data_IF_190461869673
#
_entry.id   IF_190461869673
#
_cell.length_a   1.000
_cell.length_b   1.000
_cell.length_c   1.000
_cell.angle_alpha   90.00
_cell.angle_beta   90.00
_cell.angle_gamma   90.00
#
_symmetry.space_group_name_H-M   'P 1'
#
loop_
_entity.id
_entity.type
_entity.pdbx_description
1 polymer ?
#
# COMPACT_ATOMS: atom_id res chain seq x y z
N UNK A 1 -14.16 -9.33 -24.72
CA UNK A 1 -15.06 -8.20 -24.08
C UNK A 1 -16.12 -7.81 -24.50
N UNK A 2 -16.13 -7.46 -26.35
CA UNK A 2 -17.97 -7.01 -26.69
C UNK A 2 -18.65 -8.33 -26.72
N UNK A 3 -18.78 -9.61 -26.63
CA UNK A 3 -19.01 -10.80 -26.24
C UNK A 3 -20.19 -10.83 -24.81
N UNK A 4 -18.97 -10.25 -23.88
CA UNK A 4 -19.78 -10.38 -22.65
C UNK A 4 -20.42 -8.85 -22.19
N UNK A 5 -19.98 -7.87 -22.70
CA UNK A 5 -20.30 -6.48 -22.57
C UNK A 5 -21.42 -6.21 -23.29
N UNK A 6 -22.02 -6.70 -24.11
CA UNK A 6 -22.88 -6.13 -25.30
C UNK A 6 -24.25 -7.53 -25.18
N UNK A 7 -24.70 -7.24 -25.91
CA UNK A 7 -26.44 -7.69 -26.63
C UNK A 7 -25.87 -8.59 -28.08
N UNK A 8 -24.75 -7.77 -28.65
CA UNK A 8 -24.44 -8.05 -30.36
C UNK A 8 -24.70 -9.58 -30.77
N UNK A 9 -24.87 -10.13 -31.00
CA UNK A 9 -25.04 -11.62 -31.75
C UNK A 9 -23.63 -11.79 -32.24
N UNK A 10 -23.20 -12.91 -31.84
CA UNK A 10 -21.53 -13.33 -31.86
C UNK A 10 -21.35 -13.23 -33.11
N UNK A 11 -22.37 -12.75 -34.68
CA UNK A 11 -22.17 -12.96 -35.88
C UNK A 11 -21.58 -11.23 -36.07
N UNK A 12 -22.17 -10.15 -35.54
CA UNK A 12 -21.58 -8.68 -35.34
C UNK A 12 -20.48 -8.64 -34.71
N UNK A 13 -20.43 -9.44 -34.13
CA UNK A 13 -18.71 -9.18 -33.01
C UNK A 13 -17.77 -10.02 -33.84
N UNK A 14 -18.09 -11.27 -34.40
CA UNK A 14 -17.07 -11.43 -35.57
C UNK A 14 -17.00 -10.40 -36.59
N UNK A 15 -17.98 -9.55 -37.21
CA UNK A 15 -17.73 -8.51 -38.05
C UNK A 15 -17.21 -7.35 -37.86
N UNK A 16 -17.61 -7.40 -36.84
CA UNK A 16 -16.57 -6.11 -36.26
C UNK A 16 -15.06 -6.59 -35.60
N UNK A 17 -14.59 -7.35 -35.32
CA UNK A 17 -13.73 -7.64 -35.22
C UNK A 17 -12.63 -7.87 -36.89
N UNK A 18 -13.58 -7.77 -37.75
CA UNK A 18 -12.98 -8.08 -38.88
C UNK A 18 -12.51 -9.30 -39.82
N UNK A 19 -13.19 -10.48 -39.11
CA UNK A 19 -13.68 -11.86 -39.50
C UNK A 19 -14.24 -11.88 -41.03
N UNK A 20 -13.84 -12.35 -41.97
CA UNK A 20 -14.94 -12.69 -43.34
C UNK A 20 -16.08 -13.78 -42.72
N UNK A 21 -15.53 -14.40 -41.60
CA UNK A 21 -16.88 -15.72 -41.73
C UNK A 21 -17.05 -15.74 -40.34
N UNK A 22 -18.42 -16.48 -39.77
CA UNK A 22 -19.00 -16.49 -38.65
C UNK A 22 -18.07 -17.69 -38.00
N UNK A 23 -18.14 -18.70 -39.04
CA UNK A 23 -17.30 -20.12 -38.51
C UNK A 23 -15.66 -19.79 -38.75
N UNK A 24 -15.18 -19.13 -39.53
CA UNK A 24 -13.48 -18.65 -38.81
C UNK A 24 -13.67 -18.12 -37.78
N UNK A 25 -14.51 -16.98 -37.38
CA UNK A 25 -14.59 -15.97 -35.73
C UNK A 25 -14.56 -17.32 -35.25
N UNK A 26 -15.90 -18.23 -35.13
CA UNK A 26 -15.85 -19.24 -34.03
C UNK A 26 -14.81 -20.39 -34.06
N UNK A 27 -13.95 -20.90 -35.52
CA UNK A 27 -12.99 -21.84 -35.14
C UNK A 27 -11.72 -21.17 -34.58
N UNK A 28 -11.45 -20.03 -34.25
CA UNK A 28 -10.28 -18.97 -34.04
C UNK A 28 -10.49 -18.91 -32.91
N UNK A 29 -11.53 -18.20 -32.58
CA UNK A 29 -12.06 -18.23 -31.09
C UNK A 29 -11.84 -19.74 -29.94
N UNK A 30 -12.91 -21.03 -30.42
CA UNK A 30 -12.66 -21.87 -30.08
C UNK A 30 -10.87 -22.33 -29.80
N UNK A 31 -10.53 -22.39 -31.05
CA UNK A 31 -8.70 -22.69 -30.77
C UNK A 31 -7.72 -21.80 -29.71
N UNK A 32 -8.41 -20.54 -29.68
CA UNK A 32 -7.92 -19.88 -28.38
C UNK A 32 -7.92 -19.70 -27.27
N UNK A 33 -9.76 -19.86 -26.80
CA UNK A 33 -10.36 -20.57 -25.67
C UNK A 33 -11.20 -21.62 -25.53
N UNK A 34 -10.80 -22.58 -25.78
CA UNK A 34 -11.37 -23.50 -25.46
C UNK A 34 -12.61 -23.96 -25.69
N UNK A 35 -13.40 -23.22 -26.00
CA UNK A 35 -15.04 -22.85 -26.57
C UNK A 35 -15.43 -22.06 -27.29
N UNK A 36 -16.46 -22.14 -27.69
CA UNK A 36 -17.20 -21.55 -28.39
C UNK A 36 -17.37 -20.27 -28.17
N UNK A 37 -18.08 -19.17 -28.86
CA UNK A 37 -18.36 -17.99 -28.63
C UNK A 37 -19.34 -17.86 -27.81
N UNK A 38 -20.28 -18.54 -28.15
CA UNK A 38 -21.40 -18.85 -27.32
C UNK A 38 -21.17 -19.14 -25.60
N UNK A 39 -20.66 -20.35 -25.88
CA UNK A 39 -20.66 -20.78 -25.10
C UNK A 39 -19.69 -19.72 -23.91
N UNK A 40 -18.86 -19.43 -24.38
CA UNK A 40 -17.81 -18.35 -23.29
C UNK A 40 -18.91 -17.70 -23.13
N UNK A 41 -19.65 -16.57 -23.89
CA UNK A 41 -20.67 -15.45 -23.07
C UNK A 41 -20.91 -16.10 -21.91
N UNK A 42 -21.78 -17.45 -21.99
CA UNK A 42 -22.49 -17.46 -20.93
C UNK A 42 -21.72 -18.14 -19.91
N UNK A 43 -20.58 -18.47 -19.45
CA UNK A 43 -19.97 -18.64 -18.41
C UNK A 43 -18.27 -17.61 -18.95
N UNK A 44 -18.85 -16.45 -18.36
CA UNK A 44 -17.91 -14.86 -18.26
C UNK A 44 -16.25 -15.63 -17.59
N UNK A 45 -15.02 -15.91 -18.31
CA UNK A 45 -13.54 -16.24 -18.27
C UNK A 45 -12.89 -15.09 -18.41
N UNK A 46 -11.37 -15.00 -17.88
CA UNK A 46 -10.42 -14.15 -18.39
C UNK A 46 -10.29 -14.03 -19.99
N UNK A 47 -10.14 -13.28 -20.98
CA UNK A 47 -10.23 -13.19 -22.42
C UNK A 47 -9.33 -12.93 -23.06
N UNK A 48 -7.86 -12.69 -21.98
CA UNK A 48 -6.29 -12.83 -22.39
C UNK A 48 -5.74 -13.85 -22.87
N UNK A 49 -5.73 -13.98 -24.34
CA UNK A 49 -5.10 -15.78 -24.66
C UNK A 49 -3.81 -14.57 -24.64
N UNK A 50 -2.36 -15.89 -24.49
CA UNK A 50 -1.18 -16.26 -24.76
C UNK A 50 -0.86 -15.05 -25.75
N UNK A 51 0.08 -13.88 -25.57
CA UNK A 51 0.97 -13.59 -27.12
C UNK A 51 2.52 -13.04 -26.39
N UNK A 52 3.15 -13.40 -27.69
CA UNK A 52 4.43 -13.48 -27.54
C UNK A 52 5.01 -12.28 -27.33
N UNK A 53 4.64 -11.54 -27.14
CA UNK A 53 4.99 -10.15 -26.30
C UNK A 53 4.14 -9.91 -25.11
N UNK A 54 3.81 -10.29 -24.60
CA UNK A 54 2.56 -10.59 -23.25
C UNK A 54 1.81 -9.49 -23.24
N UNK A 55 1.67 -8.42 -24.27
CA UNK A 55 0.74 -6.88 -24.09
C UNK A 55 -0.24 -7.42 -24.77
N UNK A 56 -1.45 -6.82 -23.98
CA UNK A 56 -3.05 -7.16 -24.27
C UNK A 56 -3.29 -5.50 -24.20
N UNK A 57 -4.17 -5.83 -25.29
CA UNK A 57 -5.55 -4.70 -25.19
C UNK A 57 -6.33 -4.78 -23.97
N UNK A 58 -6.47 -3.88 -23.35
CA UNK A 58 -7.04 -3.97 -22.04
C UNK A 58 -8.72 -3.10 -22.32
N UNK A 59 -9.39 -3.55 -22.65
CA UNK A 59 -10.81 -2.86 -22.96
C UNK A 59 -10.93 -2.10 -21.85
N UNK A 60 -11.59 -0.26 -21.72
CA UNK A 60 -12.33 0.08 -23.38
C UNK A 60 -10.86 0.43 -24.03
N UNK A 61 -10.01 1.26 -23.23
CA UNK A 61 -8.94 2.22 -23.62
C UNK A 61 -7.41 1.86 -23.30
N UNK A 62 -7.74 0.75 -22.40
CA UNK A 62 -5.82 0.57 -21.63
C UNK A 62 -4.98 -0.77 -22.20
N UNK A 63 -3.71 -0.51 -22.07
CA UNK A 63 -3.17 -1.84 -22.63
C UNK A 63 -2.36 -2.44 -21.44
N UNK A 64 -2.73 -3.68 -21.26
CA UNK A 64 -1.82 -4.42 -20.05
C UNK A 64 -0.71 -4.71 -20.44
N UNK A 65 0.56 -4.72 -19.87
CA UNK A 65 1.98 -4.92 -20.65
C UNK A 65 2.15 -5.99 -19.79
N UNK A 66 3.15 -7.01 -20.30
CA UNK A 66 4.00 -8.37 -19.27
C UNK A 66 4.52 -7.26 -17.98
N UNK A 67 4.83 -8.58 -16.60
CA UNK A 67 5.92 -7.55 -15.86
C UNK A 67 6.93 -7.94 -15.99
N UNK A 68 7.53 -6.77 -15.57
CA UNK A 68 9.19 -6.40 -16.08
C UNK A 68 10.29 -7.84 -15.24
N UNK A 69 9.45 -7.74 -14.40
CA UNK A 69 10.07 -8.79 -13.34
C UNK A 69 9.46 -9.73 -12.31
N UNK A 70 9.53 -10.94 -12.01
CA UNK A 70 8.43 -11.48 -10.67
C UNK A 70 8.80 -10.75 -9.29
N UNK A 71 7.57 -10.08 -9.12
CA UNK A 71 7.51 -9.29 -7.87
C UNK A 71 6.99 -10.86 -6.95
N UNK A 72 7.48 -11.20 -6.17
CA UNK A 72 6.98 -12.14 -5.22
C UNK A 72 6.12 -10.82 -4.03
N UNK A 73 4.78 -11.45 -3.66
CA UNK A 73 4.11 -10.67 -2.84
C UNK A 73 4.59 -9.71 -1.80
N UNK A 74 5.32 -10.64 -1.10
CA UNK A 74 6.08 -10.05 0.15
C UNK A 74 7.66 -8.83 -0.42
N UNK A 75 7.81 -8.69 -1.02
CA UNK A 75 8.90 -7.58 -2.04
C UNK A 75 8.10 -6.77 -1.78
N UNK A 76 6.68 -6.69 -2.21
CA UNK A 76 5.52 -5.73 -2.19
C UNK A 76 5.17 -4.96 -1.26
N UNK A 77 5.21 -5.86 0.17
CA UNK A 77 5.64 -5.73 1.55
C UNK A 77 6.63 -4.70 2.22
N UNK A 78 7.66 -5.25 1.90
CA UNK A 78 9.01 -4.59 1.98
C UNK A 78 9.32 -2.89 1.20
N UNK A 79 8.96 -2.81 0.34
CA UNK A 79 8.69 -1.47 -0.72
C UNK A 79 7.78 -0.98 0.06
N UNK A 80 6.44 -1.03 0.35
CA UNK A 80 5.66 -0.33 1.04
C UNK A 80 5.65 -0.10 2.70
N UNK A 81 6.77 -0.83 3.25
CA UNK A 81 7.70 -0.32 4.62
C UNK A 81 8.91 0.69 4.31
N UNK A 82 9.57 0.45 3.40
CA UNK A 82 10.32 1.03 3.21
C UNK A 82 9.46 2.79 2.34
N UNK A 83 8.36 2.90 1.76
CA UNK A 83 7.85 4.05 0.98
C UNK A 83 7.02 4.72 2.51
N UNK A 84 6.67 3.96 3.21
CA UNK A 84 6.21 4.36 4.93
C UNK A 84 7.49 5.42 5.50
N UNK A 85 8.57 4.80 5.47
CA UNK A 85 9.44 5.36 6.60
C UNK A 85 10.26 6.67 5.70
N UNK A 86 10.33 6.31 4.49
CA UNK A 86 11.01 7.79 3.12
C UNK A 86 9.54 8.78 3.74
N UNK A 87 8.55 8.38 3.53
CA UNK A 87 7.48 9.25 3.69
C UNK A 87 7.45 10.19 4.60
N UNK A 88 7.54 9.12 5.79
CA UNK A 88 7.41 9.99 7.57
C UNK A 88 8.69 10.73 7.81
N UNK A 89 9.50 10.56 7.03
CA UNK A 89 10.42 11.01 6.95
C UNK A 89 10.85 12.78 6.14
N UNK A 90 9.84 12.66 4.92
CA UNK A 90 9.89 13.97 4.13
C UNK A 90 8.59 14.68 4.33
N UNK A 91 7.61 14.60 5.62
CA UNK A 91 7.03 14.79 6.35
C UNK A 91 7.28 15.53 7.83
N UNK A 92 8.03 14.73 8.24
CA UNK A 92 9.01 15.58 9.56
C UNK A 92 10.18 16.64 8.65
N UNK A 93 10.18 16.55 7.51
CA UNK A 93 11.52 17.74 6.67
C UNK A 93 10.29 18.41 6.75
N UNK A 94 8.77 18.18 5.85
CA UNK A 94 8.06 19.64 5.46
C UNK A 94 7.46 20.05 7.11
N UNK A 95 6.97 19.30 7.99
CA UNK A 95 6.68 19.78 8.99
C UNK A 95 7.59 21.10 10.27
N UNK A 96 8.82 21.08 9.37
CA UNK A 96 10.13 22.00 9.58
C UNK A 96 10.20 23.14 8.98
N UNK A 97 9.01 23.11 8.19
CA UNK A 97 8.57 24.49 7.48
C UNK A 97 7.52 25.18 7.73
N UNK A 98 6.94 24.41 9.06
CA UNK A 98 5.60 25.11 9.52
C UNK A 98 6.17 25.65 10.69
N UNK A 99 4.94 27.02 11.36
CA UNK A 99 4.77 27.34 12.54
C UNK A 99 4.21 26.38 13.71
N UNK A 100 4.04 26.52 15.07
CA UNK A 100 3.87 25.85 16.06
C UNK A 100 2.05 25.72 16.12
N UNK A 101 1.83 27.10 15.78
CA UNK A 101 0.43 27.19 15.28
C UNK A 101 -0.30 26.11 14.58
N UNK A 102 0.33 26.04 13.57
CA UNK A 102 -0.02 25.37 12.30
C UNK A 102 -0.13 23.75 12.64
N UNK A 103 1.28 23.32 13.49
CA UNK A 103 1.71 21.98 14.11
C UNK A 103 0.50 21.30 14.65
N UNK A 104 0.22 22.21 15.84
CA UNK A 104 -0.31 21.50 16.93
C UNK A 104 -2.56 22.21 16.56
N UNK A 105 -2.32 22.68 15.43
CA UNK A 105 -4.03 22.69 15.13
C UNK A 105 -4.61 21.26 14.88
N UNK A 106 -5.70 20.99 15.96
CA UNK A 106 -6.56 20.17 16.07
C UNK A 106 -6.95 20.12 14.67
N UNK A 107 -6.49 18.37 13.98
CA UNK A 107 -7.03 18.01 12.90
C UNK A 107 -8.74 17.68 13.41
N UNK A 108 -9.97 18.27 12.75
CA UNK A 108 -11.12 18.18 13.05
C UNK A 108 -11.74 16.69 12.31
N UNK A 109 -11.23 16.08 11.20
CA UNK A 109 -11.32 14.76 10.67
C UNK A 109 -10.81 13.66 12.13
N UNK A 110 -11.32 13.70 13.08
CA UNK A 110 -10.66 11.99 13.91
C UNK A 110 -11.82 11.26 13.67
N UNK A 111 -10.99 9.75 12.88
CA UNK A 111 -12.38 8.75 13.26
C UNK A 111 -12.10 8.38 14.67
N UNK A 112 -13.19 8.40 15.86
CA UNK A 112 -13.38 8.58 16.87
C UNK A 112 -12.79 7.31 17.96
N UNK A 113 -11.76 6.93 18.64
CA UNK A 113 -11.07 6.00 19.15
C UNK A 113 -10.16 5.84 18.90
N UNK A 114 -9.32 6.15 17.56
CA UNK A 114 -7.84 6.05 17.67
C UNK A 114 -6.57 7.09 17.61
N UNK A 115 -6.90 8.55 17.79
CA UNK A 115 -5.69 9.34 18.09
C UNK A 115 -6.60 10.32 18.66
N UNK A 116 -6.28 10.64 20.51
CA UNK A 116 -7.67 12.11 20.50
C UNK A 116 -6.71 13.53 20.30
N UNK A 117 -7.34 14.12 20.04
CA UNK A 117 -6.67 15.56 19.70
C UNK A 117 -5.92 15.83 18.81
N UNK A 118 -5.66 14.41 17.31
CA UNK A 118 -4.70 14.70 16.61
C UNK A 118 -4.71 15.81 16.06
N UNK A 119 -3.30 16.13 16.09
CA UNK A 119 -2.32 17.20 15.43
C UNK A 119 -1.09 17.08 14.40
N UNK A 120 -0.69 17.52 13.00
CA UNK A 120 0.51 17.15 12.44
C UNK A 120 1.75 16.47 13.61
N UNK A 121 2.20 17.22 14.45
CA UNK A 121 2.64 17.01 15.74
C UNK A 121 3.08 15.76 16.36
N UNK A 122 1.47 15.87 16.83
CA UNK A 122 0.72 14.62 17.47
C UNK A 122 0.88 12.98 16.30
N UNK A 123 0.58 13.27 15.27
CA UNK A 123 0.46 11.96 14.19
C UNK A 123 1.69 11.99 13.77
N UNK A 124 2.64 12.61 13.68
CA UNK A 124 4.02 12.26 13.02
C UNK A 124 4.94 11.55 14.82
N UNK A 125 4.96 12.18 15.90
CA UNK A 125 4.98 11.46 16.93
C UNK A 125 4.88 10.04 17.14
N UNK A 126 3.35 9.94 17.18
CA UNK A 126 2.68 8.37 16.93
C UNK A 126 2.96 7.57 15.90
N UNK A 127 3.54 8.18 14.59
CA UNK A 127 4.32 7.13 13.75
C UNK A 127 5.21 6.71 14.31
N UNK A 128 6.75 7.31 14.67
CA UNK A 128 7.88 7.23 14.69
C UNK A 128 7.51 6.08 16.26
N UNK A 129 7.06 6.96 17.26
CA UNK A 129 6.52 5.84 18.59
C UNK A 129 6.17 4.40 18.23
N UNK A 130 5.30 4.25 17.53
CA UNK A 130 4.75 2.92 16.64
C UNK A 130 6.31 1.93 16.64
N UNK A 131 6.87 2.94 15.53
CA UNK A 131 7.69 1.74 15.19
C UNK A 131 8.75 1.15 16.56
N UNK A 132 9.07 2.18 17.09
CA UNK A 132 10.23 2.28 18.54
C UNK A 132 9.51 1.00 19.60
N UNK A 133 8.16 1.28 19.59
CA UNK A 133 7.32 -0.15 20.79
C UNK A 133 7.67 -0.84 19.85
N UNK A 134 7.47 -1.39 18.95
CA UNK A 134 7.09 -2.52 18.07
C UNK A 134 8.81 -2.79 18.08
N UNK A 135 9.44 -2.74 17.61
CA UNK A 135 11.25 -2.63 18.02
C UNK A 135 11.32 -2.96 18.94
N UNK A 136 11.19 -2.55 20.11
CA UNK A 136 11.43 -2.92 21.64
C UNK A 136 10.68 -4.17 21.97
N UNK A 137 9.18 -4.41 21.74
CA UNK A 137 8.59 -5.93 21.98
C UNK A 137 9.32 -6.90 20.97
N UNK A 138 10.14 -6.52 19.88
CA UNK A 138 10.83 -7.60 19.12
C UNK A 138 11.99 -8.22 19.94
N UNK A 139 12.57 -6.76 20.37
CA UNK A 139 14.35 -7.08 21.19
C UNK A 139 13.95 -7.86 22.40
N UNK A 140 12.53 -7.56 22.80
CA UNK A 140 12.49 -7.75 24.06
C UNK A 140 13.32 -6.63 25.52
N UNK A 141 13.13 -5.41 24.94
CA UNK A 141 13.93 -4.01 25.20
C UNK A 141 13.13 -3.89 26.12
N UNK A 142 13.41 -2.89 26.92
CA UNK A 142 12.17 -2.25 28.17
C UNK A 142 11.72 -0.92 27.42
N UNK A 143 10.60 -1.10 26.93
CA UNK A 143 9.52 0.47 26.62
C UNK A 143 9.16 1.58 27.65
N UNK A 144 9.20 1.93 27.81
CA UNK A 144 8.58 3.10 28.79
C UNK A 144 7.66 3.68 27.84
N UNK A 145 6.43 3.54 27.59
CA UNK A 145 4.90 4.15 26.85
C UNK A 145 5.19 5.63 27.50
N UNK A 146 5.49 6.59 26.47
CA UNK A 146 5.47 8.01 27.01
C UNK A 146 4.20 8.76 27.23
N UNK A 147 3.89 9.22 28.18
CA UNK A 147 3.00 10.20 27.82
C UNK A 147 2.69 10.73 27.24
N UNK A 148 1.41 10.25 26.42
CA UNK A 148 0.52 11.19 25.30
C UNK A 148 0.70 12.62 25.81
N UNK A 149 0.89 13.26 24.86
CA UNK A 149 1.27 15.32 25.31
C UNK A 149 2.45 15.37 25.28
N UNK A 150 3.20 14.61 24.77
CA UNK A 150 5.01 15.25 24.76
C UNK A 150 4.89 16.79 23.75
N UNK A 151 5.27 17.84 23.97
CA UNK A 151 5.75 18.91 23.06
C UNK A 151 7.43 18.33 22.60
N UNK A 152 6.99 17.26 21.51
CA UNK A 152 8.60 16.88 20.98
C UNK A 152 8.64 17.66 20.15
N UNK A 153 9.88 18.15 19.90
CA UNK A 153 10.56 19.07 18.87
C UNK A 153 10.85 18.02 17.89
N UNK A 154 10.76 18.42 16.52
CA UNK A 154 10.49 18.16 15.48
C UNK A 154 11.91 17.55 15.16
N UNK A 155 13.17 18.26 15.17
CA UNK A 155 14.96 17.60 15.47
C UNK A 155 14.55 16.14 16.36
N UNK A 156 14.43 16.22 17.29
CA UNK A 156 14.05 15.22 18.03
C UNK A 156 13.32 13.81 17.27
N UNK A 157 12.34 14.69 16.61
CA UNK A 157 11.21 13.49 15.82
C UNK A 157 11.59 12.83 14.58
N UNK A 158 12.94 13.91 13.96
CA UNK A 158 14.05 13.32 12.52
C UNK A 158 14.92 12.22 13.33
N UNK A 159 15.65 12.59 14.29
CA UNK A 159 16.62 12.07 14.89
C UNK A 159 16.27 9.88 15.48
N UNK A 160 15.02 10.12 16.25
CA UNK A 160 14.17 8.67 16.16
C UNK A 160 13.87 7.94 15.12
N UNK A 161 13.23 9.20 14.33
CA UNK A 161 13.14 8.19 13.51
C UNK A 161 14.07 7.73 11.76
N UNK A 162 14.86 8.61 11.71
CA UNK A 162 16.53 7.97 11.30
C UNK A 162 16.67 6.48 11.75
N UNK A 163 16.71 5.68 13.19
CA UNK A 163 16.74 5.06 13.92
C UNK A 163 15.93 3.91 14.27
N UNK A 164 14.79 4.17 14.38
CA UNK A 164 13.20 3.15 14.24
C UNK A 164 13.80 2.59 13.05
N UNK A 165 13.32 3.70 12.09
CA UNK A 165 13.21 3.29 10.60
C UNK A 165 14.47 2.70 9.72
N UNK A 166 15.25 2.86 10.33
CA UNK A 166 16.26 2.08 9.47
C UNK A 166 16.26 0.29 10.17
N UNK A 167 16.04 0.33 11.19
CA UNK A 167 15.92 -0.73 11.99
C UNK A 167 14.74 -1.64 11.74
N UNK A 168 13.82 -1.37 12.02
CA UNK A 168 12.19 -1.48 11.57
C UNK A 168 12.34 -2.18 9.61
N UNK A 169 12.77 -1.50 8.69
CA UNK A 169 13.38 -1.69 7.69
C UNK A 169 13.99 -3.24 7.45
N UNK A 170 15.60 -2.67 8.37
CA UNK A 170 16.52 -4.13 8.22
C UNK A 170 15.38 -5.41 8.77
N UNK A 171 14.54 -5.35 9.77
CA UNK A 171 14.40 -6.24 10.53
C UNK A 171 13.18 -6.63 9.46
N UNK A 172 12.33 -6.07 8.73
CA UNK A 172 11.26 -6.52 7.48
C UNK A 172 12.12 -6.94 6.60
N UNK A 173 13.36 -6.33 5.95
CA UNK A 173 13.84 -7.42 5.04
C UNK A 173 14.20 -8.53 5.30
N UNK A 174 15.06 -8.39 6.17
CA UNK A 174 15.49 -9.92 6.77
C UNK A 174 14.15 -10.73 7.13
N UNK A 175 12.98 -10.92 7.55
CA UNK A 175 12.08 -11.73 7.83
C UNK A 175 11.42 -12.12 6.21
N UNK A 176 11.93 -11.19 4.99
CA UNK A 176 11.03 -11.33 3.43
C UNK A 176 12.00 -12.35 3.01
N UNK A 177 13.28 -12.06 3.52
CA UNK A 177 15.08 -13.10 2.58
C UNK A 177 14.59 -14.44 3.37
N UNK A 178 13.89 -14.32 4.49
CA UNK A 178 13.98 -15.72 4.99
C UNK A 178 13.12 -16.59 5.35
N UNK A 179 11.64 -16.19 4.86
CA UNK A 179 10.80 -16.04 4.88
C UNK A 179 9.64 -16.20 6.32
N UNK A 180 10.14 -15.68 6.97
CA UNK A 180 9.52 -15.76 8.53
C UNK A 180 8.73 -14.90 9.11
N UNK A 181 7.58 -14.59 8.16
CA UNK A 181 6.26 -13.56 8.26
C UNK A 181 5.75 -13.79 9.12
N UNK A 182 5.56 -15.38 9.02
CA UNK A 182 4.34 -15.83 10.07
C UNK A 182 5.21 -16.31 11.48
N UNK A 183 6.38 -16.30 11.93
CA UNK A 183 6.85 -16.37 13.27
C UNK A 183 6.14 -15.68 14.14
N UNK A 184 5.67 -16.10 15.28
CA UNK A 184 5.42 -15.59 16.48
C UNK A 184 6.47 -15.05 17.21
N UNK A 185 6.42 -13.93 17.99
CA UNK A 185 7.00 -12.86 19.10
C UNK A 185 5.51 -13.36 20.70
N UNK A 186 6.39 -13.14 21.73
CA UNK A 186 5.33 -12.73 23.30
C UNK A 186 5.44 -11.06 23.44
N UNK A 187 4.54 -10.34 23.63
CA UNK A 187 5.03 -9.11 23.40
C UNK A 187 4.40 -8.82 25.55
N UNK A 188 5.22 -8.55 25.95
CA UNK A 188 5.44 -8.28 27.79
C UNK A 188 4.90 -7.30 27.92
N UNK A 189 4.82 -6.43 26.66
CA UNK A 189 4.50 -4.78 27.20
C UNK A 189 2.50 -4.32 26.84
N UNK A 190 2.05 -5.92 26.80
CA UNK A 190 0.47 -5.52 26.64
C UNK A 190 0.32 -6.28 28.37
N UNK A 191 -1.13 -6.10 28.53
CA UNK A 191 -1.25 -6.78 30.18
C UNK A 191 -2.90 -7.21 29.65
N UNK A 192 -3.10 -8.42 29.60
CA UNK A 192 -2.23 -9.46 29.42
C UNK A 192 -0.95 -9.72 28.84
N UNK A 193 -0.05 -10.32 28.91
CA UNK A 193 0.91 -10.59 27.77
C UNK A 193 0.00 -11.00 26.81
N UNK A 194 0.40 -10.60 24.86
CA UNK A 194 -0.12 -11.20 24.15
C UNK A 194 1.32 -11.62 22.73
N UNK A 195 0.28 -12.95 22.12
CA UNK A 195 1.07 -13.30 20.64
C UNK A 195 1.12 -12.49 19.62
N UNK A 196 1.88 -11.89 19.17
CA UNK A 196 1.81 -11.62 17.78
C UNK A 196 2.71 -12.83 16.54
N UNK A 197 2.13 -12.25 15.51
CA UNK A 197 3.25 -12.71 14.29
C UNK A 197 3.95 -11.63 13.97
N UNK A 198 4.78 -11.22 12.76
CA UNK A 198 5.74 -10.68 12.56
C UNK A 198 4.83 -9.89 11.61
N UNK A 199 4.33 -11.06 10.16
CA UNK A 199 2.91 -10.48 9.63
C UNK A 199 2.05 -9.78 10.24
N UNK A 200 1.29 -9.94 10.96
CA UNK A 200 0.38 -9.46 11.96
C UNK A 200 0.77 -7.79 12.12
N UNK A 201 2.19 -8.00 12.94
CA UNK A 201 2.85 -6.78 13.29
C UNK A 201 2.75 -5.72 12.27
N UNK A 202 3.64 -6.02 10.84
CA UNK A 202 3.67 -5.21 9.85
C UNK A 202 2.58 -4.83 9.46
N UNK A 203 1.73 -5.70 9.29
CA UNK A 203 0.42 -5.21 8.67
C UNK A 203 -0.48 -4.17 9.49
N UNK A 204 -0.59 -4.59 10.79
CA UNK A 204 -0.60 -3.51 12.00
C UNK A 204 -0.22 -1.94 12.05
N UNK A 205 1.37 -1.75 11.67
CA UNK A 205 1.71 -0.81 11.21
C UNK A 205 1.97 -0.16 10.35
N UNK A 206 1.21 -0.79 9.07
CA UNK A 206 1.39 0.07 7.88
C UNK A 206 -0.38 0.39 7.65
N UNK A 207 -1.02 -0.36 7.75
CA UNK A 207 -2.63 -0.25 8.49
C UNK A 207 -3.33 1.16 9.38
N UNK A 208 -2.79 1.08 10.42
CA UNK A 208 -2.63 2.71 11.03
C UNK A 208 -1.72 3.73 10.61
N UNK A 209 -0.53 3.52 9.99
CA UNK A 209 0.53 4.75 9.25
C UNK A 209 -0.41 5.36 8.17
N UNK A 210 -0.89 4.40 7.65
CA UNK A 210 -1.99 4.70 6.27
C UNK A 210 -2.83 5.79 6.79
N UNK A 211 -3.29 5.87 7.51
CA UNK A 211 -4.73 6.89 8.59
C UNK A 211 -3.82 7.97 9.08
N UNK A 212 -2.54 7.63 9.21
CA UNK A 212 -2.14 8.94 10.42
C UNK A 212 -1.59 10.05 8.81
N UNK A 213 -0.69 9.23 7.89
CA UNK A 213 0.04 10.10 6.68
C UNK A 213 -1.12 10.80 6.05
N UNK A 214 -2.56 9.95 6.07
CA UNK A 214 -3.34 10.63 5.03
C UNK A 214 -4.11 12.07 5.98
N UNK A 215 -4.11 11.83 6.77
CA UNK A 215 -4.87 13.17 8.02
C UNK A 215 -3.41 14.25 7.96
N UNK A 216 -2.25 13.76 7.74
CA UNK A 216 -1.21 14.71 7.77
C UNK A 216 -0.88 15.20 6.80
N UNK A 217 -1.14 14.76 5.58
CA UNK A 217 -1.50 15.09 4.13
C UNK A 217 -2.00 16.05 4.07
N UNK A 218 -4.07 16.02 4.26
CA UNK A 218 -4.84 16.42 4.94
C UNK A 218 -4.48 18.01 5.16
N UNK A 219 -3.98 18.08 6.12
CA UNK A 219 -3.31 19.04 7.09
C UNK A 219 -2.33 19.86 6.41
N UNK A 220 -1.45 19.30 6.01
CA UNK A 220 -0.30 19.97 5.29
C UNK A 220 -0.91 20.77 3.88
N UNK A 221 -2.17 20.38 3.18
CA UNK A 221 -2.88 20.71 2.06
C UNK A 221 -3.44 22.36 2.68
N UNK A 222 -4.21 21.79 4.41
CA UNK A 222 -5.15 22.93 4.24
C UNK A 222 -3.67 24.39 4.79
N UNK A 223 -2.61 23.58 5.02
CA UNK A 223 -1.62 24.92 5.78
C UNK A 223 -0.99 25.39 4.46
N UNK A 224 -1.43 25.03 3.20
CA UNK A 224 -0.42 25.20 1.87
C UNK A 224 0.12 25.28 1.12
N UNK A 225 0.69 23.88 2.06
CA UNK A 225 2.08 22.78 1.63
C UNK A 225 1.48 21.83 0.69
N UNK A 226 1.89 21.40 -0.41
CA UNK A 226 1.33 20.29 -1.42
C UNK A 226 2.40 19.47 -2.22
N UNK A 227 3.33 20.01 -1.65
CA UNK A 227 4.98 19.48 -2.27
C UNK A 227 4.84 17.88 -2.13
N UNK A 228 4.23 17.10 -1.06
CA UNK A 228 4.24 15.94 -0.97
C UNK A 228 3.16 14.84 -2.14
N UNK A 229 2.15 15.88 -2.63
CA UNK A 229 1.28 15.44 -3.49
C UNK A 229 0.40 14.41 -2.43
N UNK A 230 -0.50 13.08 -3.07
CA UNK A 230 -0.87 12.29 -1.64
C UNK A 230 0.06 11.34 -1.37
N UNK A 231 0.83 11.03 -0.96
CA UNK A 231 1.59 10.52 -0.36
C UNK A 231 1.44 9.34 -0.78
N UNK A 232 0.84 8.96 -1.99
CA UNK A 232 0.42 7.33 -2.81
C UNK A 232 1.99 6.53 -3.03
N UNK A 233 1.66 5.05 -2.40
CA UNK A 233 2.97 4.54 -2.77
C UNK A 233 2.74 4.20 -4.26
N UNK A 234 2.06 4.67 -5.16
CA UNK A 234 1.71 3.73 -6.41
C UNK A 234 2.92 4.03 -6.89
N UNK A 235 3.93 4.95 -7.43
CA UNK A 235 5.05 5.59 -8.10
C UNK A 235 6.40 5.09 -7.37
N UNK A 236 5.88 4.99 -6.02
CA UNK A 236 7.48 4.59 -5.56
C UNK A 236 7.38 3.09 -5.49
N UNK A 237 6.53 2.38 -5.42
CA UNK A 237 7.05 0.91 -5.21
C UNK A 237 7.22 0.29 -6.76
N UNK A 238 6.49 0.75 -7.90
CA UNK A 238 7.03 0.97 -9.45
C UNK A 238 8.38 1.55 -10.09
N UNK A 239 8.95 2.30 -9.14
CA UNK A 239 10.51 2.28 -9.30
C UNK A 239 11.17 1.22 -9.05
N UNK A 240 11.97 0.39 -9.84
CA UNK A 240 13.27 -0.49 -10.30
C UNK A 240 13.60 -0.82 -8.90
#
# INVERSE_FOLDING_TARGET
>A
YRLTTSNSSVLDVAVEAGYGSHEAFTRAFAKAHGVNPSEWRRRARPFFIDAPSGVHFHPPAGLRLPARGKVIGMDVLVKMVDHHIWLVGEMISAAGRLDDASLDRVIEISVEGFDDEPSIRHLLDRMVWQLEMWLAAVDDDPFEVPESARDVALSVLRERHADAGSRFLSLVTRLNEQGRFDETFVSTMCDPPEVFTFGGMVSHVLTFAAHRRALVICAFHAAGFTELGYGDPMHFVARA
#
